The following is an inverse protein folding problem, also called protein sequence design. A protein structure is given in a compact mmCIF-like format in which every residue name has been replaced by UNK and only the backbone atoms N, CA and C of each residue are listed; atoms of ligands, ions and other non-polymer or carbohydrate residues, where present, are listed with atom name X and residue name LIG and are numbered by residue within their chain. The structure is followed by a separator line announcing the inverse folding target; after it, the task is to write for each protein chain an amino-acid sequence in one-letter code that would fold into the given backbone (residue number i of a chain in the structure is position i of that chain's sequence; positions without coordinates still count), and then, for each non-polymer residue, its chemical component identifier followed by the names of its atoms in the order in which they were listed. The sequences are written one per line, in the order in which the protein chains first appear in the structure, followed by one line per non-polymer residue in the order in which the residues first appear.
data_IF_565833021986
#
_entry.id   IF_565833021986
#
_cell.length_a   1.000
_cell.length_b   1.000
_cell.length_c   1.000
_cell.angle_alpha   90.00
_cell.angle_beta   90.00
_cell.angle_gamma   90.00
#
_symmetry.space_group_name_H-M   'P 1'
#
loop_
_entity.id
_entity.type
_entity.pdbx_description
1 polymer ?
#
# COMPACT_ATOMS: atom_id res chain seq x y z
N UNK A 1 2.92 -30.03 18.83
CA UNK A 1 4.08 -29.89 19.55
C UNK A 1 4.93 -28.81 19.19
N UNK A 2 5.37 -27.49 19.81
CA UNK A 2 5.86 -26.30 19.72
C UNK A 2 7.07 -26.39 19.12
N UNK A 3 7.11 -25.51 17.87
CA UNK A 3 8.25 -24.92 17.18
C UNK A 3 8.06 -23.56 16.93
N UNK A 4 7.27 -22.45 17.61
CA UNK A 4 7.39 -21.11 17.19
C UNK A 4 8.01 -19.89 19.12
N UNK A 5 8.76 -20.77 19.40
CA UNK A 5 9.37 -19.74 20.31
C UNK A 5 10.88 -19.64 19.83
N UNK A 6 10.87 -18.99 18.41
CA UNK A 6 11.81 -18.01 18.05
C UNK A 6 12.08 -16.93 19.37
N UNK A 7 12.92 -16.88 19.85
CA UNK A 7 13.37 -15.91 21.00
C UNK A 7 13.02 -14.43 20.45
N UNK A 8 11.65 -14.00 21.04
CA UNK A 8 11.70 -12.49 20.51
C UNK A 8 12.80 -12.14 21.28
N UNK A 9 13.30 -11.13 20.72
CA UNK A 9 14.34 -10.28 20.98
C UNK A 9 13.54 -9.42 22.00
N UNK A 10 14.42 -9.02 23.42
CA UNK A 10 14.48 -8.46 24.34
C UNK A 10 14.51 -7.05 24.43
N UNK A 11 15.45 -6.40 22.85
CA UNK A 11 15.95 -5.28 22.79
C UNK A 11 14.84 -4.21 22.75
N UNK A 12 15.25 -3.57 23.61
CA UNK A 12 14.20 -2.22 23.63
C UNK A 12 14.94 -1.16 23.14
N UNK A 13 13.97 -0.68 22.52
CA UNK A 13 14.66 0.83 21.45
C UNK A 13 13.63 1.97 21.56
N UNK A 14 13.72 2.96 21.78
CA UNK A 14 13.54 4.08 21.75
C UNK A 14 13.39 5.12 20.80
N UNK A 15 12.34 5.13 20.66
CA UNK A 15 12.33 7.33 18.87
C UNK A 15 12.07 7.86 19.87
N UNK A 16 12.66 8.55 20.11
CA UNK A 16 11.89 9.88 21.02
C UNK A 16 12.24 11.37 20.24
N UNK A 17 11.57 12.61 20.18
CA UNK A 17 12.07 14.06 19.82
C UNK A 17 11.26 13.94 18.54
N UNK A 18 10.23 13.27 18.10
CA UNK A 18 9.44 13.28 16.72
C UNK A 18 9.05 14.40 16.90
N UNK A 19 9.11 15.59 15.65
CA UNK A 19 8.67 16.71 15.55
C UNK A 19 7.08 16.59 15.60
N UNK A 20 6.75 15.37 14.79
CA UNK A 20 5.09 15.22 13.83
C UNK A 20 5.43 13.71 14.23
N UNK A 21 4.57 12.89 15.24
CA UNK A 21 4.67 11.48 15.04
C UNK A 21 3.51 11.09 14.52
N UNK A 22 3.31 10.55 13.12
CA UNK A 22 1.72 10.56 12.67
C UNK A 22 1.59 8.64 12.98
N UNK A 23 1.02 8.47 13.78
CA UNK A 23 0.46 7.26 14.51
C UNK A 23 -0.87 6.55 13.48
N UNK A 24 -1.45 7.33 13.00
CA UNK A 24 -2.47 6.93 12.27
C UNK A 24 -3.23 5.97 13.03
N UNK A 25 -3.18 5.97 14.48
CA UNK A 25 -4.55 4.91 15.54
C UNK A 25 -5.73 5.61 15.28
N UNK A 26 -6.75 5.04 15.43
CA UNK A 26 -8.40 4.49 14.95
C UNK A 26 -8.31 3.64 14.84
N UNK A 27 -9.62 3.36 13.76
CA UNK A 27 -9.99 2.16 13.09
C UNK A 27 -8.88 1.29 12.66
N UNK A 28 -8.68 0.13 12.43
CA UNK A 28 -7.48 -0.56 11.80
C UNK A 28 -8.33 -1.28 10.45
N UNK A 29 -9.94 -0.85 10.48
CA UNK A 29 -10.81 -1.21 8.85
C UNK A 29 -10.22 -0.08 7.63
N UNK A 30 -10.35 -0.37 6.50
CA UNK A 30 -10.68 0.57 5.99
C UNK A 30 -10.93 2.37 5.82
N UNK A 31 -10.13 3.16 5.69
CA UNK A 31 -10.92 4.78 6.19
C UNK A 31 -11.36 5.09 4.78
N UNK A 32 -12.48 5.47 4.84
CA UNK A 32 -13.48 6.25 3.92
C UNK A 32 -14.01 8.15 4.20
N UNK A 33 -13.81 8.33 3.16
CA UNK A 33 -14.36 9.66 3.05
C UNK A 33 -13.90 11.11 3.96
N UNK A 34 -14.10 11.73 4.67
CA UNK A 34 -12.93 12.42 5.72
C UNK A 34 -12.04 11.36 6.90
N UNK A 35 -12.53 10.58 7.18
CA UNK A 35 -11.34 9.72 7.77
C UNK A 35 -9.88 9.67 7.27
N UNK A 36 -10.38 9.22 5.80
CA UNK A 36 -9.03 9.37 5.61
C UNK A 36 -8.07 9.94 5.43
N UNK A 37 -8.20 11.22 5.95
CA UNK A 37 -7.59 12.49 6.67
C UNK A 37 -6.81 12.46 7.64
N UNK A 38 -7.04 11.14 8.80
CA UNK A 38 -7.19 11.52 9.74
C UNK A 38 -5.55 10.79 10.51
N UNK A 39 -4.48 11.74 10.39
CA UNK A 39 -3.38 11.36 10.44
C UNK A 39 -2.96 10.80 11.88
N UNK A 40 -3.76 11.15 12.79
CA UNK A 40 -3.66 11.20 14.48
C UNK A 40 -2.28 11.23 15.25
N UNK A 41 -1.87 13.03 14.58
CA UNK A 41 -0.10 13.61 14.83
C UNK A 41 -0.44 13.55 16.13
N UNK A 42 0.89 13.32 16.79
CA UNK A 42 1.18 13.41 18.09
C UNK A 42 2.59 14.71 17.68
N UNK A 43 2.47 15.65 18.45
CA UNK A 43 3.59 16.35 18.49
C UNK A 43 4.49 16.15 19.80
N UNK A 44 5.79 16.48 19.65
CA UNK A 44 7.22 16.15 20.14
C UNK A 44 6.50 14.35 20.74
N UNK A 45 6.25 13.56 19.66
CA UNK A 45 6.02 12.41 19.91
C UNK A 45 7.36 11.00 20.44
N UNK A 46 6.97 10.02 20.88
CA UNK A 46 7.99 8.95 21.05
C UNK A 46 7.18 7.63 20.93
N UNK A 47 8.12 6.44 20.70
CA UNK A 47 7.81 5.01 20.38
C UNK A 47 8.83 4.05 21.11
N UNK A 48 8.04 3.43 21.99
CA UNK A 48 8.85 1.89 22.72
C UNK A 48 8.45 1.23 22.09
N UNK A 49 9.51 0.35 21.44
CA UNK A 49 9.48 -0.83 20.71
C UNK A 49 10.64 -1.94 21.65
N UNK A 50 9.90 -3.35 21.71
CA UNK A 50 10.77 -4.75 22.33
C UNK A 50 10.79 -5.40 21.47
N UNK A 51 11.96 -5.62 21.13
CA UNK A 51 12.33 -6.85 19.69
C UNK A 51 11.23 -6.44 18.70
N UNK A 52 10.13 -7.25 18.02
CA UNK A 52 9.83 -6.84 16.88
C UNK A 52 8.10 -5.98 17.04
N UNK A 53 7.56 -5.60 18.29
CA UNK A 53 6.21 -5.00 18.65
C UNK A 53 6.52 -3.53 19.20
N UNK A 54 5.45 -2.36 18.86
CA UNK A 54 5.51 -1.68 19.71
C UNK A 54 4.64 -1.74 21.20
N UNK A 55 4.99 -1.40 22.09
CA UNK A 55 4.31 -1.40 23.53
C UNK A 55 4.16 -0.21 23.55
N UNK A 56 3.93 1.66 23.44
CA UNK A 56 3.62 2.20 23.59
C UNK A 56 3.95 3.59 22.67
N UNK A 57 2.83 4.39 22.89
CA UNK A 57 3.29 5.28 21.15
C UNK A 57 2.46 6.76 21.83
N UNK A 58 3.06 7.96 22.33
CA UNK A 58 2.77 8.85 22.62
C UNK A 58 3.32 9.87 22.61
N UNK A 59 3.34 11.34 23.52
CA UNK A 59 4.06 11.95 23.67
C UNK A 59 5.42 11.86 23.97
N UNK A 60 6.68 12.28 24.08
CA UNK A 60 8.22 12.08 24.21
C UNK A 60 8.12 11.93 25.84
N UNK A 61 7.23 12.81 26.67
CA UNK A 61 7.22 13.06 28.09
C UNK A 61 6.63 12.07 28.85
N UNK A 62 5.37 11.64 28.13
CA UNK A 62 5.12 10.24 28.25
C UNK A 62 5.55 8.83 28.63
N UNK A 63 6.52 8.96 27.18
CA UNK A 63 7.00 7.44 26.97
C UNK A 63 8.11 6.78 27.18
N UNK A 64 8.97 8.16 27.59
CA UNK A 64 10.38 8.17 27.94
C UNK A 64 10.38 8.05 30.10
N UNK A 65 9.25 8.55 30.74
CA UNK A 65 8.83 8.36 32.04
C UNK A 65 8.66 6.79 31.85
N UNK A 66 8.33 5.57 31.17
CA UNK A 66 8.02 4.53 31.46
C UNK A 66 9.33 3.85 32.09
N UNK A 67 8.85 2.92 32.64
CA UNK A 67 10.00 1.87 33.48
C UNK A 67 10.74 1.36 32.43
N UNK A 68 10.39 0.77 31.16
CA UNK A 68 10.77 0.08 30.22
C UNK A 68 11.46 0.84 29.22
N UNK A 69 11.07 2.34 29.24
CA UNK A 69 12.27 3.24 28.25
C UNK A 69 13.65 2.92 28.86
N UNK A 70 13.73 3.19 30.34
CA UNK A 70 14.71 3.16 31.18
C UNK A 70 16.11 2.20 30.23
N UNK A 71 17.16 2.37 29.98
CA UNK A 71 18.14 1.56 29.02
C UNK A 71 17.84 0.98 28.26
N UNK A 72 16.85 1.39 27.52
CA UNK A 72 16.14 1.17 26.01
C UNK A 72 17.61 1.60 24.97
N UNK A 73 17.94 1.31 23.59
CA UNK A 73 18.81 2.03 22.88
C UNK A 73 18.07 3.21 22.14
N UNK A 74 18.46 4.14 22.13
CA UNK A 74 18.01 5.43 21.73
C UNK A 74 17.90 5.46 19.84
N UNK A 75 16.96 6.24 18.97
CA UNK A 75 17.00 6.78 18.26
C UNK A 75 16.54 7.89 18.15
N UNK A 76 17.33 9.02 18.10
CA UNK A 76 16.59 10.65 18.15
C UNK A 76 15.97 10.78 16.74
N UNK A 77 14.73 11.11 17.22
CA UNK A 77 14.34 11.65 15.84
C UNK A 77 13.74 13.45 15.94
N UNK A 78 14.71 13.99 16.82
CA UNK A 78 14.31 15.16 16.71
C UNK A 78 14.28 16.34 15.09
N UNK A 79 13.30 17.23 15.16
CA UNK A 79 12.83 17.97 14.12
C UNK A 79 12.52 17.12 13.02
N UNK A 80 11.63 15.80 13.18
CA UNK A 80 11.49 15.17 12.39
C UNK A 80 10.11 14.86 12.52
N UNK A 81 9.85 14.00 11.10
CA UNK A 81 8.22 13.41 11.04
C UNK A 81 8.63 11.81 11.10
N UNK A 82 8.01 10.94 11.88
CA UNK A 82 8.14 9.48 11.95
C UNK A 82 6.12 9.33 11.82
N UNK A 83 6.76 8.13 10.88
CA UNK A 83 5.19 7.41 10.44
C UNK A 83 5.01 6.14 10.12
N UNK A 84 4.60 5.38 10.04
CA UNK A 84 4.47 3.68 9.68
C UNK A 84 5.09 3.82 8.50
N UNK A 85 6.27 2.54 7.96
CA UNK A 85 6.12 2.02 6.79
C UNK A 85 5.42 2.16 5.88
N UNK A 86 5.40 2.66 4.91
CA UNK A 86 4.49 2.53 3.62
C UNK A 86 4.28 1.51 3.52
N UNK A 87 2.67 1.20 2.81
CA UNK A 87 2.61 -0.75 2.34
C UNK A 87 2.02 -0.42 1.10
N UNK A 88 2.33 -1.13 -0.29
CA UNK A 88 2.72 -0.58 -1.24
C UNK A 88 1.43 -2.04 -2.02
N UNK A 89 0.12 -1.56 -1.67
CA UNK A 89 -1.03 -1.80 -2.20
C UNK A 89 -0.76 -3.30 -3.58
N UNK A 90 0.09 -2.81 -4.32
CA UNK A 90 0.47 -3.62 -5.85
C UNK A 90 1.64 -3.11 -6.04
N UNK A 91 2.87 -4.26 -6.53
CA UNK A 91 4.13 -4.27 -7.20
C UNK A 91 4.34 -5.85 -7.58
N UNK A 92 4.98 -5.94 -9.12
CA UNK A 92 5.01 -7.04 -9.82
C UNK A 92 6.69 -7.25 -9.88
N UNK A 93 6.96 -8.12 -8.88
CA UNK A 93 8.66 -8.00 -8.43
C UNK A 93 9.37 -9.04 -9.25
N UNK A 94 8.77 -10.31 -9.66
CA UNK A 94 9.37 -11.44 -10.05
C UNK A 94 9.25 -11.19 -11.82
N UNK A 95 9.38 -10.35 -12.30
CA UNK A 95 9.85 -9.80 -13.87
C UNK A 95 11.04 -9.46 -14.17
N UNK A 96 11.28 -10.35 -14.68
CA UNK A 96 13.07 -9.83 -15.25
C UNK A 96 13.87 -8.84 -15.93
N UNK A 97 13.04 -8.14 -16.76
CA UNK A 97 13.67 -7.53 -17.82
C UNK A 97 12.78 -6.17 -18.02
N UNK A 98 13.18 -4.93 -17.94
CA UNK A 98 12.53 -3.62 -18.37
C UNK A 98 12.43 -3.95 -20.16
N UNK A 99 11.22 -3.59 -21.03
CA UNK A 99 11.07 -2.98 -22.42
C UNK A 99 11.67 -1.72 -22.81
N UNK A 100 12.67 -1.73 -22.39
CA UNK A 100 13.62 -0.39 -22.85
C UNK A 100 13.58 0.01 -24.46
N UNK A 101 13.25 -1.03 -25.05
CA UNK A 101 13.19 -0.69 -26.72
C UNK A 101 12.26 -0.52 -27.44
N UNK A 102 10.91 -0.76 -26.76
CA UNK A 102 9.18 -0.21 -27.28
C UNK A 102 9.55 0.73 -26.07
N UNK A 103 9.62 1.17 -24.78
CA UNK A 103 9.90 2.55 -24.20
C UNK A 103 10.29 3.76 -25.25
N UNK A 104 11.35 3.38 -25.84
CA UNK A 104 11.78 4.32 -26.67
C UNK A 104 11.17 4.18 -27.99
N UNK A 105 10.64 3.35 -28.58
CA UNK A 105 9.76 3.75 -29.82
C UNK A 105 8.72 4.46 -29.60
N UNK A 106 7.70 4.16 -28.15
CA UNK A 106 6.67 4.92 -27.93
C UNK A 106 6.94 6.35 -27.40
N UNK A 107 8.08 6.57 -27.06
CA UNK A 107 8.64 7.87 -27.14
C UNK A 107 8.66 8.70 -28.50
N UNK A 108 9.31 8.04 -29.67
CA UNK A 108 9.28 8.57 -31.23
C UNK A 108 7.76 8.56 -31.55
N UNK A 109 7.01 8.31 -30.84
CA UNK A 109 5.34 8.31 -31.42
C UNK A 109 4.64 7.16 -31.96
N UNK A 110 6.05 6.16 -32.08
CA UNK A 110 5.25 4.81 -32.74
C UNK A 110 4.24 4.33 -32.27
N UNK A 111 2.87 3.98 -32.80
CA UNK A 111 2.05 3.61 -32.25
C UNK A 111 2.12 2.23 -32.17
N UNK A 112 2.43 1.95 -30.60
CA UNK A 112 2.42 0.39 -29.87
C UNK A 112 0.52 -0.33 -30.23
N UNK A 113 1.33 -1.68 -30.96
CA UNK A 113 -0.06 -2.44 -31.20
C UNK A 113 0.44 -2.46 -29.49
N UNK A 114 -1.18 -2.15 -29.08
CA UNK A 114 -0.97 -2.69 -27.68
C UNK A 114 -0.45 -4.26 -27.20
N UNK A 115 0.45 -4.09 -26.56
CA UNK A 115 1.47 -5.51 -26.96
C UNK A 115 0.38 -5.65 -25.13
N UNK A 116 -0.42 -6.93 -25.76
CA UNK A 116 -1.19 -7.45 -24.63
C UNK A 116 -0.13 -8.54 -23.97
N UNK A 117 -0.08 -8.37 -22.50
CA UNK A 117 0.30 -8.40 -21.46
C UNK A 117 0.85 -10.13 -22.15
N UNK A 118 1.64 -10.49 -22.59
CA UNK A 118 2.12 -11.57 -23.82
C UNK A 118 0.77 -12.56 -22.99
N UNK A 119 -0.37 -12.80 -23.66
CA UNK A 119 -1.42 -13.12 -22.97
C UNK A 119 -1.22 -14.98 -23.23
N UNK A 120 -0.02 -15.01 -22.97
CA UNK A 120 0.08 -16.88 -22.57
C UNK A 120 -1.45 -16.96 -21.81
N UNK A 121 -2.19 -17.86 -22.14
CA UNK A 121 -3.39 -18.24 -21.53
C UNK A 121 -3.25 -18.49 -19.95
N UNK A 122 -3.88 -18.25 -19.31
CA UNK A 122 -3.72 -18.83 -17.83
C UNK A 122 -4.64 -19.77 -18.69
N UNK A 123 -4.35 -21.10 -19.12
CA UNK A 123 -5.24 -21.78 -19.45
C UNK A 123 -5.66 -22.03 -17.99
N UNK A 124 -7.10 -22.00 -17.82
CA UNK A 124 -7.61 -22.51 -16.67
C UNK A 124 -7.31 -23.67 -16.07
N UNK A 125 -6.53 -23.67 -14.79
CA UNK A 125 -5.87 -24.46 -14.61
C UNK A 125 -7.35 -24.64 -13.82
N UNK A 126 -7.85 -26.03 -13.75
CA UNK A 126 -9.57 -26.11 -13.69
C UNK A 126 -9.14 -26.36 -12.23
N UNK A 127 -10.23 -26.25 -11.08
CA UNK A 127 -10.16 -25.47 -10.02
C UNK A 127 -9.37 -26.33 -9.35
N UNK A 128 -9.73 -27.94 -9.92
CA UNK A 128 -8.64 -29.25 -9.02
C UNK A 128 -7.23 -28.38 -8.78
N UNK A 129 -6.72 -28.28 -9.37
CA UNK A 129 -5.11 -27.57 -9.66
C UNK A 129 -4.51 -26.50 -8.60
N UNK A 130 -6.30 -26.62 -7.60
CA UNK A 130 -5.69 -24.93 -6.32
C UNK A 130 -6.04 -25.87 -5.03
N UNK A 131 -6.23 -27.42 -5.18
CA UNK A 131 -6.35 -27.95 -4.05
C UNK A 131 -4.77 -28.50 -3.22
N UNK A 132 -4.59 -28.79 -2.35
CA UNK A 132 -3.51 -28.81 -1.24
C UNK A 132 -2.29 -28.02 -0.90
N UNK A 133 -1.49 -27.23 -2.24
CA UNK A 133 -0.62 -26.70 -2.13
C UNK A 133 -0.46 -24.93 -2.16
N UNK A 134 -1.81 -24.39 -2.25
CA UNK A 134 -1.85 -23.28 -2.72
C UNK A 134 -1.62 -22.24 -1.41
N UNK A 135 -2.18 -22.63 0.21
CA UNK A 135 -2.45 -21.89 0.87
C UNK A 135 -1.23 -21.62 1.65
N UNK A 136 0.06 -22.19 0.86
CA UNK A 136 1.31 -22.06 1.98
C UNK A 136 2.00 -21.18 0.87
N UNK A 137 1.91 -20.71 -0.98
CA UNK A 137 2.81 -20.08 -1.11
C UNK A 137 1.75 -18.37 -2.37
N UNK A 138 0.39 -18.31 -1.20
CA UNK A 138 -0.53 -17.36 -2.29
C UNK A 138 -1.09 -16.68 -0.86
N UNK A 139 -1.66 -16.02 -0.71
CA UNK A 139 -2.68 -15.26 0.30
C UNK A 139 -3.91 -14.67 -0.65
N UNK A 140 -3.08 -14.89 -1.73
CA UNK A 140 -4.55 -13.46 -2.75
C UNK A 140 -4.49 -14.40 -4.49
N UNK A 141 -5.52 -14.62 -4.79
CA UNK A 141 -5.92 -14.50 -6.46
C UNK A 141 -6.72 -13.06 -7.50
N UNK A 142 -5.70 -13.17 -7.85
CA UNK A 142 -5.58 -12.36 -8.96
C UNK A 142 -6.10 -12.30 -10.37
N UNK A 143 -7.36 -11.38 -10.70
CA UNK A 143 -7.30 -11.43 -12.06
C UNK A 143 -7.67 -10.53 -12.57
N UNK A 144 -7.14 -10.06 -13.84
CA UNK A 144 -6.86 -9.23 -14.67
C UNK A 144 -8.52 -9.40 -16.00
N UNK A 145 -8.91 -8.24 -15.70
CA UNK A 145 -10.47 -8.08 -16.46
C UNK A 145 -9.67 -7.57 -17.75
N UNK A 146 -9.68 -7.88 -18.84
CA UNK A 146 -9.72 -7.27 -20.19
C UNK A 146 -10.77 -7.54 -21.03
N UNK A 147 -10.70 -7.65 -22.29
CA UNK A 147 -11.65 -7.81 -23.26
C UNK A 147 -11.68 -8.93 -23.27
N UNK A 148 -12.02 -10.00 -22.65
CA UNK A 148 -12.56 -11.17 -22.44
C UNK A 148 -13.57 -11.60 -23.54
N UNK A 149 -14.07 -12.69 -24.27
CA UNK A 149 -15.13 -12.79 -25.00
C UNK A 149 -16.22 -13.20 -24.14
N UNK A 150 -16.34 -13.79 -22.68
CA UNK A 150 -17.19 -14.42 -21.82
C UNK A 150 -17.55 -13.21 -20.64
N UNK A 151 -18.86 -13.51 -20.30
CA UNK A 151 -19.12 -12.52 -19.37
C UNK A 151 -18.26 -12.45 -18.28
N UNK A 152 -19.39 -12.09 -16.84
CA UNK A 152 -18.33 -11.97 -15.83
C UNK A 152 -18.67 -13.03 -15.12
N UNK A 153 -20.13 -14.15 -15.49
CA UNK A 153 -20.50 -15.32 -14.41
C UNK A 153 -19.65 -16.40 -14.64
N UNK A 154 -18.66 -16.62 -15.04
CA UNK A 154 -17.59 -17.67 -14.93
C UNK A 154 -16.71 -17.40 -14.02
N UNK A 155 -16.31 -16.08 -14.50
CA UNK A 155 -14.74 -15.19 -13.16
C UNK A 155 -15.60 -15.38 -11.95
N UNK A 156 -16.96 -14.88 -11.63
CA UNK A 156 -17.41 -14.54 -10.33
C UNK A 156 -17.56 -16.21 -9.77
N UNK A 157 -17.89 -17.37 -10.14
CA UNK A 157 -17.88 -19.07 -9.90
C UNK A 157 -16.62 -19.05 -9.47
N UNK A 158 -15.58 -19.00 -10.14
CA UNK A 158 -13.99 -19.07 -9.91
C UNK A 158 -13.38 -18.55 -9.11
N UNK A 159 -13.39 -17.06 -8.79
CA UNK A 159 -13.42 -16.62 -7.37
C UNK A 159 -13.95 -17.09 -6.59
N UNK A 160 -15.19 -17.57 -6.49
CA UNK A 160 -16.04 -17.83 -5.10
C UNK A 160 -15.43 -19.31 -4.66
N UNK A 161 -15.04 -20.23 -5.80
CA UNK A 161 -14.28 -21.47 -5.09
C UNK A 161 -12.98 -20.96 -4.96
N UNK A 162 -12.50 -19.96 -5.44
CA UNK A 162 -10.79 -19.77 -4.53
C UNK A 162 -10.89 -19.05 -3.20
N UNK A 163 -11.89 -18.58 -2.74
CA UNK A 163 -12.03 -18.03 -1.37
C UNK A 163 -12.58 -18.93 -0.85
N UNK A 164 -13.10 -19.82 -0.91
CA UNK A 164 -13.69 -21.48 -0.28
C UNK A 164 -12.29 -21.74 0.00
N UNK A 165 -11.43 -21.78 -0.79
CA UNK A 165 -9.80 -22.08 -0.46
C UNK A 165 -9.13 -21.34 0.63
N UNK A 166 -9.69 -20.49 1.03
CA UNK A 166 -8.93 -19.31 1.89
C UNK A 166 -7.88 -17.96 0.83
N UNK A 167 -8.34 -17.73 0.08
CA UNK A 167 -7.88 -16.61 -1.17
C UNK A 167 -8.35 -15.67 -0.69
N UNK A 168 -7.95 -14.53 -0.48
CA UNK A 168 -8.41 -13.40 -0.18
C UNK A 168 -8.59 -13.14 -2.29
N UNK A 169 -9.47 -12.17 -2.63
CA UNK A 169 -9.41 -11.89 -4.19
C UNK A 169 -8.96 -10.38 -4.52
N UNK A 170 -8.19 -10.40 -5.43
CA UNK A 170 -8.13 -9.25 -6.36
C UNK A 170 -8.57 -9.21 -7.62
N UNK A 171 -9.19 -7.93 -7.95
CA UNK A 171 -9.33 -7.57 -9.12
C UNK A 171 -8.42 -7.06 -9.94
N UNK A 172 -7.45 -6.89 -10.95
CA UNK A 172 -6.57 -6.19 -11.64
C UNK A 172 -6.50 -5.73 -13.42
N UNK A 173 -7.75 -5.18 -12.93
CA UNK A 173 -8.11 -4.48 -14.32
C UNK A 173 -9.20 -3.32 -14.84
N UNK A 174 -9.31 -2.40 -14.98
CA UNK A 174 -10.42 -1.23 -15.52
C UNK A 174 -11.49 -1.09 -16.50
N UNK A 175 -11.82 -2.35 -16.58
CA UNK A 175 -12.85 -2.78 -17.64
C UNK A 175 -13.68 -2.30 -16.62
N UNK A 176 -15.34 -1.15 -17.52
CA UNK A 176 -16.65 -1.07 -17.51
C UNK A 176 -17.22 -2.03 -16.68
N UNK A 177 -16.79 -3.30 -16.48
CA UNK A 177 -17.78 -4.41 -15.76
C UNK A 177 -16.60 -4.36 -14.44
N UNK A 178 -15.76 -4.13 -14.17
CA UNK A 178 -14.66 -4.74 -13.25
C UNK A 178 -15.16 -4.34 -11.90
N UNK A 179 -15.85 -2.98 -11.74
CA UNK A 179 -16.79 -2.76 -10.36
C UNK A 179 -17.45 -3.78 -9.94
N UNK A 180 -18.40 -4.13 -11.02
CA UNK A 180 -19.56 -4.86 -10.35
C UNK A 180 -19.04 -6.42 -10.32
N UNK A 181 -17.90 -7.23 -11.32
CA UNK A 181 -17.29 -8.17 -10.92
C UNK A 181 -16.51 -8.47 -9.29
N UNK A 182 -15.51 -7.05 -9.18
CA UNK A 182 -15.88 -7.10 -7.85
C UNK A 182 -16.27 -7.44 -6.42
N UNK A 183 -17.47 -6.70 -6.74
CA UNK A 183 -18.57 -6.48 -5.49
C UNK A 183 -19.29 -8.16 -5.51
N UNK A 184 -19.53 -8.50 -6.54
CA UNK A 184 -20.11 -9.88 -6.66
C UNK A 184 -19.36 -10.86 -6.54
N UNK A 185 -17.88 -10.22 -6.34
CA UNK A 185 -16.89 -11.92 -6.05
C UNK A 185 -16.84 -11.53 -4.28
N UNK A 186 -16.55 -10.36 -3.94
CA UNK A 186 -16.68 -10.01 -2.62
C UNK A 186 -14.90 -9.72 -2.16
N UNK A 187 -14.66 -9.09 -3.76
CA UNK A 187 -13.12 -8.91 -3.96
C UNK A 187 -12.79 -8.39 -2.12
N UNK A 188 -11.10 -8.32 -2.01
CA UNK A 188 -10.87 -7.20 -1.39
C UNK A 188 -10.57 -5.67 -1.68
N UNK A 189 -9.74 -6.23 -3.14
CA UNK A 189 -9.29 -4.40 -3.96
C UNK A 189 -9.59 -4.94 -5.17
N UNK A 190 -9.74 -3.32 -5.61
CA UNK A 190 -10.31 -3.76 -6.82
C UNK A 190 -9.01 -2.54 -7.67
N UNK A 191 -8.36 -2.90 -8.82
CA UNK A 191 -7.22 -2.07 -9.49
C UNK A 191 -8.00 -0.86 -10.45
N UNK A 192 -8.08 0.41 -10.07
CA UNK A 192 -8.82 1.39 -10.99
C UNK A 192 -7.99 2.51 -11.86
N UNK A 193 -7.60 2.07 -12.63
CA UNK A 193 -7.12 3.22 -13.79
C UNK A 193 -8.03 4.65 -14.05
N UNK A 194 -9.39 4.01 -14.52
CA UNK A 194 -10.52 4.68 -14.60
C UNK A 194 -11.92 4.01 -14.01
N UNK A 195 -12.86 5.04 -13.61
CA UNK A 195 -13.93 4.69 -12.81
C UNK A 195 -14.99 5.82 -13.26
N UNK A 196 -16.12 5.20 -13.71
CA UNK A 196 -17.29 5.92 -14.24
C UNK A 196 -18.10 5.91 -13.36
N UNK A 197 -19.35 6.83 -12.81
CA UNK A 197 -20.26 7.41 -11.43
C UNK A 197 -20.97 6.05 -11.22
N UNK A 198 -21.27 5.21 -11.97
CA UNK A 198 -22.20 4.27 -11.46
C UNK A 198 -21.48 3.16 -10.89
N UNK A 199 -19.90 3.04 -11.49
CA UNK A 199 -19.20 2.13 -10.75
C UNK A 199 -18.38 2.56 -9.64
N UNK A 200 -18.48 4.15 -9.03
CA UNK A 200 -18.11 4.62 -8.09
C UNK A 200 -19.60 4.61 -6.87
N UNK A 201 -20.77 4.48 -7.03
CA UNK A 201 -21.75 4.06 -6.96
C UNK A 201 -21.64 2.97 -5.85
N UNK A 202 -21.32 1.46 -6.93
CA UNK A 202 -21.03 0.42 -6.81
C UNK A 202 -20.37 0.15 -5.36
N UNK A 203 -18.99 0.69 -5.15
CA UNK A 203 -18.13 0.43 -4.94
C UNK A 203 -18.20 1.06 -3.40
N UNK A 204 -19.18 2.16 -3.36
CA UNK A 204 -19.41 2.99 -1.95
C UNK A 204 -20.70 1.94 -1.13
N UNK A 205 -21.17 1.17 -1.96
CA UNK A 205 -21.72 0.31 -1.28
C UNK A 205 -21.19 -0.94 -0.95
N UNK A 206 -20.34 -1.16 -1.02
CA UNK A 206 -19.21 -2.31 -1.07
C UNK A 206 -18.19 -2.52 -0.06
N UNK A 207 -17.30 -3.61 0.66
CA UNK A 207 -16.26 -3.59 1.17
C UNK A 207 -14.94 -3.28 0.53
N UNK A 208 -15.16 -3.08 -0.53
CA UNK A 208 -14.00 -3.79 -2.00
C UNK A 208 -12.99 -1.91 -1.96
N UNK A 209 -11.56 -2.16 -2.07
CA UNK A 209 -11.19 -0.79 -1.97
C UNK A 209 -10.61 -1.00 -2.92
N UNK A 210 -10.37 0.80 -3.42
CA UNK A 210 -10.15 1.08 -4.96
C UNK A 210 -8.35 1.37 -4.88
N UNK A 211 -8.28 0.29 -5.34
CA UNK A 211 -6.54 0.64 -5.79
C UNK A 211 -5.47 1.71 -6.51
N UNK A 212 -5.59 2.62 -6.63
CA UNK A 212 -4.85 3.43 -7.58
C UNK A 212 -3.28 3.49 -7.56
N UNK A 213 -2.86 3.65 -8.80
CA UNK A 213 -1.47 3.71 -9.20
C UNK A 213 -0.91 4.79 -9.94
N UNK A 214 -1.03 5.79 -9.54
CA UNK A 214 -0.99 6.96 -10.20
C UNK A 214 0.61 7.63 -10.80
N UNK A 215 1.59 6.57 -10.72
CA UNK A 215 2.70 6.74 -11.39
C UNK A 215 2.49 5.77 -12.32
N UNK A 216 2.21 4.55 -12.43
CA UNK A 216 2.21 3.83 -13.72
C UNK A 216 0.80 4.48 -14.79
N UNK A 217 0.04 5.13 -14.10
CA UNK A 217 -1.31 5.68 -15.06
C UNK A 217 -0.71 7.06 -16.02
N UNK A 218 0.58 7.70 -15.03
CA UNK A 218 1.41 8.63 -16.16
C UNK A 218 1.89 8.38 -16.83
N UNK A 219 2.79 6.70 -16.75
CA UNK A 219 3.34 5.93 -17.81
C UNK A 219 2.69 5.89 -18.96
N UNK A 220 1.07 4.88 -18.40
CA UNK A 220 0.92 4.36 -19.77
C UNK A 220 -0.40 5.24 -20.36
N UNK A 221 -1.14 5.76 -20.05
CA UNK A 221 -1.91 6.97 -20.17
C UNK A 221 -1.94 8.47 -19.94
N UNK A 222 -0.64 9.41 -20.68
CA UNK A 222 -0.52 10.54 -20.17
C UNK A 222 -1.59 11.26 -20.73
N UNK A 223 -2.05 12.04 -19.44
CA UNK A 223 -3.49 13.22 -19.62
C UNK A 223 -4.44 12.63 -19.05
N UNK A 224 -4.65 11.50 -18.58
CA UNK A 224 -5.55 10.74 -18.54
C UNK A 224 -6.06 10.49 -17.00
N UNK A 225 -5.44 11.13 -15.92
CA UNK A 225 -6.17 10.50 -14.48
C UNK A 225 -7.07 10.45 -14.47
N UNK A 226 -7.24 9.14 -13.31
CA UNK A 226 -8.39 9.15 -12.64
C UNK A 226 -8.64 9.79 -11.50
N UNK A 227 -9.61 11.14 -11.29
CA UNK A 227 -9.64 11.73 -10.13
C UNK A 227 -10.00 10.96 -8.58
N UNK A 228 -9.19 10.93 -7.63
CA UNK A 228 -9.60 10.11 -6.49
C UNK A 228 -10.86 10.70 -5.70
N UNK A 229 -10.79 12.23 -5.79
CA UNK A 229 -11.80 12.60 -5.14
C UNK A 229 -13.21 12.05 -4.83
N UNK A 230 -13.51 12.15 -6.55
CA UNK A 230 -14.84 11.52 -6.86
C UNK A 230 -15.07 10.04 -5.94
N UNK A 231 -14.24 9.39 -5.62
CA UNK A 231 -14.06 8.03 -4.90
C UNK A 231 -14.13 8.57 -3.66
N UNK A 232 -13.60 9.14 -2.97
CA UNK A 232 -13.57 9.86 -1.79
C UNK A 232 -14.50 10.43 -1.00
N UNK A 233 -14.86 11.44 -1.72
CA UNK A 233 -16.17 11.74 -1.92
C UNK A 233 -17.59 11.16 -1.14
N UNK A 234 -17.52 9.87 -2.00
CA UNK A 234 -18.32 9.03 -2.13
C UNK A 234 -18.22 8.02 -1.24
N UNK A 235 -17.53 8.25 -0.35
CA UNK A 235 -16.74 7.19 1.04
C UNK A 235 -16.12 5.81 0.16
N UNK A 236 -16.06 5.70 -0.60
CA UNK A 236 -14.99 4.67 -1.04
C UNK A 236 -13.82 4.46 -0.79
N UNK A 237 -13.17 3.22 -0.19
CA UNK A 237 -12.03 2.98 0.53
C UNK A 237 -10.91 3.38 -0.54
N UNK A 238 -10.03 4.04 -0.51
CA UNK A 238 -8.98 4.47 -1.45
C UNK A 238 -7.17 3.95 -1.00
N UNK A 239 -6.80 3.24 -1.24
CA UNK A 239 -5.14 2.78 -1.40
C UNK A 239 -4.75 2.92 -2.38
N UNK A 240 -3.04 3.05 -2.48
CA UNK A 240 -2.50 3.72 -3.11
C UNK A 240 -1.33 2.08 -3.25
N UNK A 241 -0.81 2.46 -4.52
CA UNK A 241 0.20 1.51 -5.09
C UNK A 241 1.45 2.15 -5.95
N UNK A 242 2.45 1.98 -6.29
CA UNK A 242 3.22 1.66 -6.61
C UNK A 242 3.21 1.78 -8.39
N UNK A 243 2.40 0.38 -8.38
CA UNK A 243 2.19 -0.39 -9.76
C UNK A 243 3.38 -0.65 -10.27
N UNK A 244 4.83 -0.98 -9.61
CA UNK A 244 5.72 -1.23 -10.21
C UNK A 244 5.77 -2.69 -10.92
N UNK A 245 6.29 -2.41 -12.08
CA UNK A 245 6.55 -3.47 -12.81
C UNK A 245 7.36 -3.39 -13.96
N UNK A 246 8.56 -4.38 -14.22
CA UNK A 246 10.05 -3.91 -14.72
C UNK A 246 9.37 -3.35 -16.36
N UNK A 247 8.15 -3.97 -16.85
CA UNK A 247 7.76 -3.79 -17.96
C UNK A 247 6.80 -2.56 -18.30
N UNK A 248 6.02 -2.24 -17.13
CA UNK A 248 5.28 -1.11 -17.83
C UNK A 248 5.17 -0.27 -16.39
N UNK A 249 5.14 -0.58 -15.42
CA UNK A 249 5.36 0.24 -13.84
C UNK A 249 6.73 0.77 -13.36
N UNK A 250 7.27 2.14 -13.90
CA UNK A 250 8.25 3.06 -14.07
C UNK A 250 9.01 3.18 -12.52
N UNK A 251 8.16 2.96 -11.05
CA UNK A 251 8.83 3.22 -9.99
C UNK A 251 8.48 1.88 -9.08
N UNK A 252 9.38 2.19 -8.04
CA UNK A 252 9.18 1.74 -6.66
C UNK A 252 9.52 2.36 -5.57
N UNK A 253 9.21 4.05 -6.13
CA UNK A 253 9.34 5.14 -5.18
C UNK A 253 7.76 5.82 -4.61
N UNK A 254 6.95 5.22 -3.64
CA UNK A 254 6.27 5.48 -2.83
C UNK A 254 5.84 6.84 -2.40
N UNK A 255 7.10 7.85 -2.49
CA UNK A 255 7.11 9.24 -1.97
C UNK A 255 6.83 9.55 -3.46
N UNK A 256 7.29 9.28 -4.84
CA UNK A 256 6.65 9.75 -5.74
C UNK A 256 5.48 9.87 -5.88
N UNK A 257 4.86 8.19 -5.35
CA UNK A 257 3.23 7.74 -5.54
C UNK A 257 2.19 9.02 -4.73
N UNK A 258 3.30 9.32 -3.84
CA UNK A 258 2.18 9.95 -2.66
C UNK A 258 1.92 11.42 -3.36
N UNK A 259 3.27 12.08 -4.02
CA UNK A 259 3.06 13.71 -4.85
C UNK A 259 2.26 13.18 -5.82
N UNK A 260 2.10 12.48 -6.70
CA UNK A 260 1.43 12.21 -7.55
C UNK A 260 0.16 12.22 -7.38
N UNK A 261 -0.31 11.35 -6.44
CA UNK A 261 -1.72 11.32 -6.05
C UNK A 261 -2.55 13.05 -5.26
N UNK A 262 -1.43 13.77 -5.08
CA UNK A 262 -1.60 14.66 -4.62
C UNK A 262 -2.09 15.73 -5.78
N UNK A 263 -1.10 15.84 -6.69
CA UNK A 263 -0.95 16.63 -8.08
C UNK A 263 -1.75 16.37 -9.23
N UNK A 264 -1.96 14.96 -9.52
CA UNK A 264 -2.91 14.33 -10.55
C UNK A 264 -4.72 14.02 -10.39
N UNK A 265 -4.73 13.35 -8.59
CA UNK A 265 -6.04 13.28 -8.19
C UNK A 265 -6.44 13.50 -7.24
N UNK A 266 -5.80 14.92 -6.94
CA UNK A 266 -6.62 15.80 -6.10
C UNK A 266 -6.65 15.28 -4.83
N UNK A 267 -5.42 14.54 -4.32
CA UNK A 267 -5.47 14.12 -2.25
C UNK A 267 -4.88 14.92 -1.92
N UNK A 268 -5.16 15.34 -0.96
CA UNK A 268 -4.75 15.93 0.82
C UNK A 268 -3.53 14.65 0.89
N UNK A 269 -2.50 15.70 1.03
CA UNK A 269 -1.20 15.06 1.67
C UNK A 269 -1.83 14.17 3.31
N UNK A 270 -2.70 14.05 3.91
CA UNK A 270 -2.94 13.07 4.65
C UNK A 270 -3.76 12.01 4.02
N UNK A 271 -4.59 12.43 3.21
CA UNK A 271 -5.28 11.29 2.98
C UNK A 271 -4.50 10.33 1.78
N UNK A 272 -3.26 11.16 1.23
CA UNK A 272 -2.30 10.15 0.35
C UNK A 272 -1.71 9.07 1.47
N UNK A 273 -1.00 9.80 2.62
CA UNK A 273 -0.54 8.88 3.44
C UNK A 273 -0.86 7.65 4.16
N UNK A 274 -2.65 7.89 4.46
CA UNK A 274 -3.49 7.24 4.90
C UNK A 274 -3.41 6.48 3.99
N UNK A 275 -3.55 6.23 2.69
CA UNK A 275 -4.32 5.59 1.74
C UNK A 275 -2.78 4.29 0.99
N UNK A 276 -1.88 5.16 1.58
CA UNK A 276 0.00 4.61 1.32
C UNK A 276 0.25 3.51 2.55
N UNK A 277 -0.40 3.73 3.91
CA UNK A 277 -0.49 3.16 5.06
C UNK A 277 -1.49 2.27 5.23
N UNK A 278 -2.34 2.47 5.86
CA UNK A 278 -3.45 1.65 6.77
C UNK A 278 -4.33 0.85 5.52
N UNK A 279 -4.83 1.88 4.79
CA UNK A 279 -5.89 1.30 3.49
C UNK A 279 -4.82 0.28 2.21
N UNK A 280 -3.77 0.69 2.22
CA UNK A 280 -2.63 -0.50 1.60
C UNK A 280 -2.46 -1.53 2.18
N UNK A 281 -2.49 -1.69 3.83
CA UNK A 281 -2.08 -2.60 4.44
C UNK A 281 -3.43 -3.26 4.52
N UNK A 282 -4.38 -2.74 4.68
CA UNK A 282 -5.81 -3.48 4.79
C UNK A 282 -6.07 -4.08 3.14
N UNK A 283 -5.90 -3.88 1.96
CA UNK A 283 -5.73 -4.04 0.62
C UNK A 283 -5.06 -5.27 0.65
N UNK A 284 -4.14 -5.44 1.21
CA UNK A 284 -2.87 -6.34 1.67
C UNK A 284 -2.77 -7.81 2.44
N UNK A 285 -4.67 -7.16 3.44
CA UNK A 285 -4.43 -8.20 4.11
C UNK A 285 -3.71 -8.06 5.17
N UNK A 286 -2.97 -7.24 5.60
CA UNK A 286 -1.87 -7.25 6.59
C UNK A 286 -2.10 -6.18 7.82
N UNK A 287 -3.69 -5.70 8.04
CA UNK A 287 -3.58 -4.48 9.04
C UNK A 287 -3.53 -4.79 10.22
N UNK A 288 -3.35 -5.84 10.37
CA UNK A 288 -3.82 -6.68 12.20
C UNK A 288 -2.22 -6.73 12.31
N UNK A 289 -1.18 -6.02 11.43
CA UNK A 289 -0.09 -5.68 11.83
C UNK A 289 0.61 -4.32 11.35
N UNK A 290 0.39 -4.15 10.42
CA UNK A 290 0.84 -3.02 9.58
C UNK A 290 -0.07 -2.02 9.30
N UNK A 291 0.68 -1.15 9.02
CA UNK A 291 -0.16 0.86 8.63
C UNK A 291 -0.46 1.27 9.38
N UNK A 292 -0.45 0.71 10.81
CA UNK A 292 -0.28 2.29 11.95
C UNK A 292 0.84 1.71 13.06
N UNK A 293 1.41 3.10 13.98
CA UNK A 293 2.06 2.93 15.22
C UNK A 293 1.03 2.80 16.19
N UNK A 294 1.12 1.88 16.92
CA UNK A 294 0.45 1.29 18.18
C UNK A 294 0.82 -0.02 18.65
N UNK A 295 0.37 0.01 20.18
CA UNK A 295 0.24 -0.98 21.08
C UNK A 295 0.26 -2.70 20.31
N UNK A 296 1.06 -3.53 20.50
CA UNK A 296 1.34 -4.40 19.27
C UNK A 296 1.05 -4.78 18.07
N UNK A 297 1.30 -3.79 17.38
CA UNK A 297 1.79 -3.57 16.32
C UNK A 297 3.09 -4.05 15.76
N UNK A 298 3.43 -4.41 14.43
CA UNK A 298 4.56 -4.71 14.16
C UNK A 298 5.60 -2.90 14.34
N UNK A 299 6.89 -3.61 14.91
CA UNK A 299 7.71 -2.30 14.66
C UNK A 299 8.22 -1.55 13.29
N UNK A 300 7.58 -1.30 12.76
CA UNK A 300 7.70 -1.00 11.08
C UNK A 300 7.64 0.47 11.16
N UNK A 301 8.80 1.07 10.72
CA UNK A 301 8.23 2.55 11.14
C UNK A 301 9.14 3.49 10.04
N UNK A 302 8.94 4.24 9.40
CA UNK A 302 10.12 5.35 8.92
C UNK A 302 9.95 6.99 9.20
N UNK A 303 11.50 7.38 9.21
CA UNK A 303 12.25 8.48 9.98
C UNK A 303 11.70 9.16 8.82
N UNK A 304 11.66 10.49 8.47
CA UNK A 304 11.42 11.71 7.26
C UNK A 304 12.56 12.60 7.54
N UNK A 305 13.64 13.00 7.09
CA UNK A 305 14.25 14.28 7.10
C UNK A 305 13.41 15.42 6.48
N UNK A 306 12.03 15.55 7.51
CA UNK A 306 10.91 16.72 7.21
C UNK A 306 10.69 17.00 8.33
N UNK A 307 10.27 18.34 8.52
CA UNK A 307 9.78 18.78 9.81
C UNK A 307 7.95 18.71 9.64
N UNK A 308 7.67 18.73 8.57
CA UNK A 308 5.90 18.47 8.43
C UNK A 308 5.40 17.70 7.72
N UNK A 309 5.04 17.06 7.69
CA UNK A 309 4.39 15.85 6.97
C UNK A 309 4.21 16.09 5.61
N UNK A 310 3.09 17.55 5.26
CA UNK A 310 3.20 18.37 3.76
C UNK A 310 4.37 18.44 2.94
N UNK A 311 5.59 18.24 3.59
CA UNK A 311 6.56 18.54 2.87
C UNK A 311 6.84 17.11 1.85
N UNK A 312 5.94 16.01 2.79
CA UNK A 312 6.51 14.56 1.99
C UNK A 312 6.22 14.63 0.15
N UNK A 313 4.85 15.01 -0.06
CA UNK A 313 4.05 15.43 -1.67
C UNK A 313 4.99 16.53 -1.81
N UNK A 314 5.58 17.86 -1.66
CA UNK A 314 5.71 18.75 -1.76
C UNK A 314 7.18 18.80 -2.89
N UNK A 315 7.81 18.33 -2.00
CA UNK A 315 9.54 18.05 -2.23
C UNK A 315 9.10 16.76 -3.29
N UNK A 316 8.65 17.11 -4.48
CA UNK A 316 8.22 15.77 -5.56
C UNK A 316 9.95 15.46 -6.27
N UNK A 317 9.79 14.27 -6.07
CA UNK A 317 11.15 13.82 -7.00
C UNK A 317 12.42 13.05 -5.77
N UNK A 318 12.53 13.23 -4.74
CA UNK A 318 13.58 13.00 -3.45
C UNK A 318 13.07 12.26 -3.19
N UNK A 319 13.94 11.52 -1.61
CA UNK A 319 13.96 10.57 -1.28
C UNK A 319 14.19 11.14 0.21
N UNK A 320 12.99 11.21 0.76
CA UNK A 320 13.25 12.27 2.48
C UNK A 320 13.42 10.96 3.67
N UNK A 321 13.87 9.86 3.31
CA UNK A 321 13.70 8.78 4.21
C UNK A 321 15.64 9.11 4.88
N UNK A 322 15.40 9.41 6.25
CA UNK A 322 16.57 9.52 6.96
C UNK A 322 17.30 7.97 7.64
N UNK A 323 15.60 7.18 8.39
CA UNK A 323 16.12 5.83 8.73
C UNK A 323 14.66 4.66 8.53
N UNK A 324 15.36 3.61 7.93
CA UNK A 324 13.99 2.79 8.47
C UNK A 324 14.15 1.27 9.26
N UNK A 325 13.15 1.64 10.42
CA UNK A 325 13.21 0.18 10.91
C UNK A 325 11.77 -0.53 10.77
N UNK A 326 12.75 -1.93 10.65
CA UNK A 326 11.47 -2.83 9.93
C UNK A 326 12.01 -3.85 11.33
N UNK A 327 10.70 -4.49 11.78
CA UNK A 327 10.66 -5.50 12.99
C UNK A 327 11.68 -5.18 13.84
N UNK A 328 11.25 -3.66 14.22
CA UNK A 328 12.10 -3.42 15.32
C UNK A 328 13.91 -2.83 14.87
N UNK A 329 13.87 -3.49 13.88
CA UNK A 329 15.44 -3.37 13.70
C UNK A 329 15.68 -2.43 12.70
N UNK A 330 16.95 -1.08 12.91
CA UNK A 330 17.26 -0.65 12.22
C UNK A 330 17.92 -1.36 10.29
N UNK A 331 16.71 -0.90 9.62
CA UNK A 331 17.60 -1.85 8.42
C UNK A 331 18.27 -1.04 7.31
N UNK A 332 17.58 0.84 7.30
CA UNK A 332 18.45 1.60 6.75
C UNK A 332 18.60 2.72 7.27
N UNK A 333 20.13 3.11 7.53
CA UNK A 333 20.16 5.13 7.63
C UNK A 333 20.35 5.32 6.45
N UNK A 334 20.61 6.84 5.94
CA UNK A 334 20.93 7.59 5.19
C UNK A 334 22.27 7.44 4.87
N UNK A 335 23.05 7.42 3.86
CA UNK A 335 24.43 7.57 3.50
C UNK A 335 24.94 5.89 3.10
N UNK A 336 24.15 5.13 3.99
CA UNK A 336 24.53 3.69 3.62
C UNK A 336 24.26 2.76 2.75
N UNK A 337 23.33 3.20 1.83
CA UNK A 337 23.10 3.09 0.44
C UNK A 337 23.73 3.66 -0.53
N UNK A 338 24.53 3.63 -1.71
CA UNK A 338 24.99 4.39 -2.42
C UNK A 338 23.66 4.47 -3.54
N UNK A 339 23.51 5.18 -4.42
CA UNK A 339 22.83 5.36 -5.19
C UNK A 339 22.44 3.76 -6.04
#
# INVERSE_FOLDING_TARGET
MNQLSKTISEDKVLVRGARQLLTLQGSEHPRRGGSLGELSIVADGAILIRGCAIIEVGTSRRVENLKDARGAREIDATGRVVMPGFVDACAQLVQVQPRLDAYESMLRGAAESQGAADGRPLRAASAHRLEGHVRKLASFVGIQCGQQPFGNRPLIEYLKQARKLGLAVEILAGCERAARLAVEAEAVSLHIGRVQPAEIKLLAESSTIAVLAPASLLYLEPRRFASARALIDSRVAVALASGFAPDWGPTSNMQTVISLACLEMHMTPAEAICAATINAANAQGCANRLGLLGPRKQADLVLLHIEDYRELPYYFGTNHVHLVVKNGCTTYHEGRVRP
#
